data_IF_623556504206
#
_entry.id   IF_623556504206
#
_cell.length_a   1.000
_cell.length_b   1.000
_cell.length_c   1.000
_cell.angle_alpha   90.00
_cell.angle_beta   90.00
_cell.angle_gamma   90.00
#
_symmetry.space_group_name_H-M   'P 1'
#
loop_
_entity.id
_entity.type
_entity.pdbx_description
1 polymer ?
#
# COMPACT_ATOMS: atom_id res chain seq x y z
N UNK A 1 -15.39 31.71 23.38
CA UNK A 1 -16.26 31.12 22.91
C UNK A 1 -17.03 30.19 23.69
N UNK A 2 -18.41 30.17 23.28
CA UNK A 2 -19.08 29.55 24.60
C UNK A 2 -19.53 27.55 24.17
N UNK A 3 -18.37 27.09 24.89
CA UNK A 3 -18.20 25.42 24.99
C UNK A 3 -18.89 24.57 25.02
N UNK A 4 -20.36 24.73 25.19
CA UNK A 4 -21.71 24.45 25.46
C UNK A 4 -22.04 23.38 24.50
N UNK A 5 -21.68 23.48 23.14
CA UNK A 5 -22.00 22.82 21.99
C UNK A 5 -21.58 22.35 20.75
N UNK A 6 -20.18 22.08 21.20
CA UNK A 6 -18.59 21.41 20.87
C UNK A 6 -19.40 20.11 20.75
N UNK A 7 -20.02 19.28 19.20
CA UNK A 7 -20.60 18.50 19.00
C UNK A 7 -19.04 17.45 18.05
N UNK A 8 -19.05 16.14 18.36
CA UNK A 8 -17.56 15.58 17.74
C UNK A 8 -17.29 15.98 16.26
N UNK A 9 -18.28 15.82 15.43
CA UNK A 9 -19.13 15.95 14.13
C UNK A 9 -17.94 18.16 14.31
N UNK A 10 -18.82 18.38 14.46
CA UNK A 10 -18.44 20.29 14.70
C UNK A 10 -17.49 20.20 14.92
N UNK A 11 -16.07 19.53 15.78
CA UNK A 11 -14.67 20.11 16.29
C UNK A 11 -14.25 19.12 14.94
N UNK A 12 -14.51 18.25 14.21
CA UNK A 12 -13.97 17.92 13.03
C UNK A 12 -13.96 18.54 11.85
N UNK A 13 -14.97 18.97 12.00
CA UNK A 13 -15.43 19.97 10.75
C UNK A 13 -14.31 21.73 11.25
N UNK A 14 -14.39 21.77 12.35
CA UNK A 14 -13.03 22.99 12.93
C UNK A 14 -11.58 22.52 12.73
N UNK A 15 -11.33 21.18 12.98
CA UNK A 15 -9.94 20.73 12.47
C UNK A 15 -9.88 20.73 11.22
N UNK A 16 -11.08 20.29 10.04
CA UNK A 16 -10.27 20.06 8.80
C UNK A 16 -10.33 21.35 8.12
N UNK A 17 -11.27 22.49 8.55
CA UNK A 17 -11.00 23.73 8.23
C UNK A 17 -9.75 24.66 8.42
N UNK A 18 -9.18 24.16 9.51
CA UNK A 18 -7.82 24.74 9.78
C UNK A 18 -6.66 23.82 9.06
N UNK A 19 -7.07 22.48 8.75
CA UNK A 19 -5.49 21.92 8.36
C UNK A 19 -6.13 20.47 7.20
N UNK A 20 -7.24 20.40 6.86
CA UNK A 20 -7.36 19.92 5.38
C UNK A 20 -8.23 18.36 6.27
N UNK A 21 -7.88 17.30 5.05
CA UNK A 21 -8.38 16.37 4.96
C UNK A 21 -7.10 15.32 6.22
N UNK A 22 -6.02 15.63 5.95
CA UNK A 22 -4.91 15.37 6.56
C UNK A 22 -5.00 15.19 8.32
N UNK A 23 -5.71 16.49 8.61
CA UNK A 23 -5.81 16.94 10.04
C UNK A 23 -6.87 16.03 10.62
N UNK A 24 -7.92 16.14 9.70
CA UNK A 24 -9.26 15.89 10.16
C UNK A 24 -8.58 14.04 10.38
N UNK A 25 -7.79 13.64 9.42
CA UNK A 25 -7.68 11.56 9.81
C UNK A 25 -6.62 11.82 10.45
N UNK A 26 -5.30 12.76 11.06
CA UNK A 26 -4.88 12.65 12.31
C UNK A 26 -5.72 12.88 13.26
N UNK A 27 -6.58 13.91 13.95
CA UNK A 27 -7.47 14.03 15.01
C UNK A 27 -8.28 13.15 14.81
N UNK A 28 -9.06 12.57 13.84
CA UNK A 28 -9.91 10.85 13.91
C UNK A 28 -9.22 10.33 14.58
N UNK A 29 -7.71 10.24 14.29
CA UNK A 29 -6.85 8.81 14.69
C UNK A 29 -6.51 8.61 16.55
N UNK A 30 -6.10 10.41 16.46
CA UNK A 30 -6.36 10.69 18.31
C UNK A 30 -7.15 10.53 18.79
N UNK A 31 -8.42 10.46 18.55
CA UNK A 31 -9.76 10.92 19.10
C UNK A 31 -10.26 9.27 19.50
N UNK A 32 -9.53 8.37 18.80
CA UNK A 32 -9.93 6.68 18.69
C UNK A 32 -11.35 7.03 17.81
N UNK A 33 -11.58 7.82 16.84
CA UNK A 33 -12.63 7.15 15.90
C UNK A 33 -12.21 6.50 14.79
N UNK A 34 -10.92 6.50 14.40
CA UNK A 34 -10.32 5.63 13.51
C UNK A 34 -9.42 4.71 14.18
N UNK A 35 -10.39 3.66 14.46
CA UNK A 35 -9.28 2.68 15.24
C UNK A 35 -9.04 2.06 13.99
N UNK A 36 -7.66 1.97 13.92
CA UNK A 36 -6.78 1.04 12.82
C UNK A 36 -6.38 -0.57 13.19
N UNK A 37 -6.15 -0.36 14.92
CA UNK A 37 -5.14 -1.48 15.42
C UNK A 37 -6.09 -1.99 16.45
N UNK A 38 -7.78 -1.90 16.71
CA UNK A 38 -8.23 -2.07 17.77
C UNK A 38 -8.91 -3.97 17.84
N UNK A 39 -8.75 -4.18 18.52
CA UNK A 39 -9.63 -5.89 18.45
C UNK A 39 -10.47 -5.84 17.53
N UNK A 40 -10.86 -6.39 16.27
CA UNK A 40 -11.93 -6.94 15.81
C UNK A 40 -13.64 -6.69 16.08
N UNK A 41 -14.04 -5.55 16.36
CA UNK A 41 -15.17 -5.18 16.84
C UNK A 41 -16.08 -6.71 16.36
N UNK A 42 -16.76 -7.08 16.84
CA UNK A 42 -17.60 -8.40 16.23
C UNK A 42 -18.90 -7.33 15.66
N UNK A 43 -19.08 -6.86 14.53
CA UNK A 43 -19.90 -6.08 14.32
C UNK A 43 -21.65 -6.17 14.44
N UNK A 44 -22.02 -5.89 15.66
CA UNK A 44 -23.30 -6.38 16.26
C UNK A 44 -23.77 -5.24 15.26
N UNK A 45 -24.49 -5.71 14.11
CA UNK A 45 -25.67 -4.98 13.29
C UNK A 45 -26.79 -5.41 14.00
N UNK A 46 -27.69 -4.58 14.20
CA UNK A 46 -29.58 -4.64 14.83
C UNK A 46 -30.10 -5.44 13.84
N UNK A 47 -30.60 -6.77 13.96
CA UNK A 47 -30.70 -7.40 12.71
C UNK A 47 -32.49 -6.46 12.52
N UNK A 48 -32.58 -6.84 11.49
CA UNK A 48 -33.83 -6.11 10.79
C UNK A 48 -35.22 -7.25 11.09
N UNK A 49 -36.12 -6.77 11.68
CA UNK A 49 -37.26 -7.64 12.14
C UNK A 49 -37.94 -8.14 10.52
N UNK A 50 -39.23 -8.78 10.72
CA UNK A 50 -39.31 -9.34 9.27
C UNK A 50 -40.02 -8.70 7.97
N UNK A 51 -40.05 -6.99 8.04
CA UNK A 51 -40.27 -6.11 6.99
C UNK A 51 -39.15 -6.13 6.07
N UNK A 52 -37.73 -6.23 6.13
CA UNK A 52 -36.18 -6.39 5.44
C UNK A 52 -36.23 -5.15 4.48
N UNK A 53 -35.27 -4.35 5.43
CA UNK A 53 -34.88 -2.77 4.79
C UNK A 53 -33.87 -3.48 3.91
N UNK A 54 -34.59 -2.14 2.83
CA UNK A 54 -33.94 -2.35 1.55
C UNK A 54 -32.74 -1.47 1.04
N UNK A 55 -31.66 -1.94 1.34
CA UNK A 55 -30.04 -0.59 0.66
C UNK A 55 -29.48 -1.17 -0.53
N UNK A 56 -29.47 0.20 -1.09
CA UNK A 56 -28.93 0.24 -2.27
C UNK A 56 -27.03 0.72 -1.70
N UNK A 57 -26.30 0.02 -2.20
CA UNK A 57 -25.06 -0.13 -2.17
C UNK A 57 -24.12 0.34 -3.46
N UNK A 58 -23.53 1.82 -3.57
CA UNK A 58 -22.92 2.20 -5.14
C UNK A 58 -21.63 1.72 -5.16
N UNK A 59 -20.93 1.07 -5.58
CA UNK A 59 -19.29 0.57 -5.98
C UNK A 59 -19.37 -0.40 -5.75
N UNK A 60 -18.95 -1.68 -6.49
CA UNK A 60 -18.82 -2.96 -6.10
C UNK A 60 -17.23 -3.37 -5.60
N UNK A 61 -16.32 -2.31 -5.14
CA UNK A 61 -15.06 -2.26 -4.66
C UNK A 61 -14.88 -3.12 -2.93
N UNK A 62 -13.89 -3.41 -2.51
CA UNK A 62 -13.76 -3.72 -0.83
C UNK A 62 -14.60 -3.38 -0.22
N UNK A 63 -14.90 -2.20 0.09
CA UNK A 63 -15.91 -0.96 0.65
C UNK A 63 -17.26 -1.75 0.73
N UNK A 64 -18.05 -1.59 -0.52
CA UNK A 64 -19.31 -1.53 -1.12
C UNK A 64 -19.23 -3.40 -0.67
N UNK A 65 -18.98 -3.91 -1.00
CA UNK A 65 -18.89 -5.27 -0.76
C UNK A 65 -18.75 -6.05 0.79
N UNK A 66 -17.69 -5.18 1.56
CA UNK A 66 -17.68 -5.61 2.72
C UNK A 66 -18.81 -5.15 3.58
N UNK A 67 -19.78 -4.22 2.87
CA UNK A 67 -20.71 -3.53 3.31
C UNK A 67 -22.10 -4.62 2.94
N UNK A 68 -22.48 -4.69 1.79
CA UNK A 68 -23.38 -5.98 1.19
C UNK A 68 -22.57 -7.04 2.09
N UNK A 69 -21.79 -8.05 2.36
CA UNK A 69 -21.82 -8.92 2.92
C UNK A 69 -22.61 -8.64 4.37
N UNK A 70 -21.96 -7.99 5.05
CA UNK A 70 -22.35 -7.63 6.55
C UNK A 70 -23.84 -7.32 6.31
N UNK A 71 -24.29 -6.53 5.82
CA UNK A 71 -25.86 -6.24 6.01
C UNK A 71 -26.76 -7.35 5.42
N UNK A 72 -26.00 -7.98 4.42
CA UNK A 72 -27.08 -9.15 4.01
C UNK A 72 -27.38 -10.67 5.31
N UNK A 73 -26.20 -10.87 5.91
CA UNK A 73 -26.28 -11.59 7.16
C UNK A 73 -26.92 -10.96 8.47
N UNK A 74 -27.05 -9.87 8.26
CA UNK A 74 -27.75 -9.22 9.35
C UNK A 74 -29.50 -8.84 8.74
N UNK A 75 -29.72 -9.60 7.67
CA UNK A 75 -31.24 -9.49 7.56
C UNK A 75 -31.67 -8.43 6.09
N UNK A 76 -30.76 -7.73 6.13
CA UNK A 76 -31.24 -6.68 5.12
C UNK A 76 -31.60 -7.27 3.68
N UNK A 77 -32.09 -6.43 2.92
CA UNK A 77 -32.39 -6.35 1.45
C UNK A 77 -31.08 -5.88 0.70
N UNK A 78 -30.23 -6.06 -0.15
CA UNK A 78 -29.14 -5.32 -0.55
C UNK A 78 -29.54 -5.83 -2.02
N UNK A 79 -28.99 -4.42 -2.78
CA UNK A 79 -28.72 -4.28 -4.18
C UNK A 79 -27.42 -3.45 -4.45
N UNK A 80 -26.48 -4.06 -4.88
CA UNK A 80 -25.09 -3.54 -5.24
C UNK A 80 -25.08 -3.16 -7.35
N UNK A 81 -24.97 -1.89 -7.47
CA UNK A 81 -24.29 -1.22 -8.45
C UNK A 81 -22.75 -1.13 -8.59
N UNK A 82 -22.50 -1.44 -9.85
CA UNK A 82 -20.65 -1.33 -9.77
C UNK A 82 -20.90 -1.02 -11.43
N UNK A 83 -20.17 0.11 -11.54
CA UNK A 83 -20.15 0.82 -13.32
C UNK A 83 -19.30 -0.04 -13.90
N UNK A 84 -18.37 -0.55 -13.51
CA UNK A 84 -17.53 -1.29 -14.35
C UNK A 84 -18.02 -2.85 -14.59
N UNK A 85 -17.59 -3.50 -15.92
CA UNK A 85 -17.45 -5.12 -16.12
C UNK A 85 -17.39 -5.78 -14.62
N UNK A 86 -16.39 -5.43 -14.06
CA UNK A 86 -15.89 -6.26 -13.05
C UNK A 86 -15.57 -5.70 -11.42
N UNK A 87 -15.99 -6.93 -10.79
CA UNK A 87 -16.10 -6.29 -9.28
C UNK A 87 -14.59 -5.99 -8.46
N UNK A 88 -14.49 -5.68 -7.65
CA UNK A 88 -13.56 -4.91 -6.62
C UNK A 88 -12.91 -3.75 -6.90
N UNK A 89 -12.92 -2.68 -7.79
CA UNK A 89 -13.02 -1.63 -7.79
C UNK A 89 -10.98 -1.60 -7.80
N UNK A 90 -10.57 -0.40 -7.01
CA UNK A 90 -9.07 -0.76 -6.99
C UNK A 90 -8.38 -1.65 -6.50
N UNK A 91 -8.96 -2.63 -6.14
CA UNK A 91 -8.56 -4.22 -5.77
C UNK A 91 -8.79 -4.78 -7.29
N UNK A 92 -7.69 -5.24 -7.67
CA UNK A 92 -7.00 -5.92 -9.41
C UNK A 92 -6.40 -6.77 -9.25
N UNK A 93 -5.99 -7.26 -10.19
CA UNK A 93 -5.19 -8.33 -10.69
C UNK A 93 -5.58 -9.06 -11.81
N UNK A 94 -4.20 -8.59 -12.82
CA UNK A 94 -4.89 -8.66 -14.28
C UNK A 94 -3.72 -10.19 -14.33
N UNK A 95 -4.35 -10.83 -15.12
CA UNK A 95 -3.67 -12.00 -15.19
C UNK A 95 -3.96 -12.76 -17.17
N UNK A 96 -3.71 -13.38 -17.79
CA UNK A 96 -3.79 -13.54 -19.44
C UNK A 96 -5.20 -13.94 -19.69
N UNK A 97 -5.40 -13.07 -20.37
CA UNK A 97 -6.72 -12.92 -20.98
C UNK A 97 -7.76 -11.78 -20.15
N UNK A 98 -7.26 -11.03 -19.14
CA UNK A 98 -8.03 -10.44 -18.39
C UNK A 98 -7.82 -8.75 -19.23
N UNK A 99 -8.85 -8.34 -19.39
CA UNK A 99 -9.47 -6.94 -19.87
C UNK A 99 -8.92 -5.91 -19.33
N UNK A 100 -7.77 -4.96 -19.52
CA UNK A 100 -7.93 -3.86 -19.20
C UNK A 100 -8.55 -2.45 -19.66
N UNK A 101 -9.57 -2.13 -19.16
CA UNK A 101 -9.97 -0.25 -19.27
C UNK A 101 -9.51 0.55 -18.76
N UNK A 102 -8.39 1.36 -19.56
CA UNK A 102 -7.99 2.66 -19.06
C UNK A 102 -8.73 3.74 -19.55
N UNK A 103 -9.68 4.01 -19.44
CA UNK A 103 -10.97 5.19 -19.84
C UNK A 103 -11.46 5.00 -20.92
N UNK A 104 -11.66 3.67 -21.57
CA UNK A 104 -12.25 3.41 -23.13
C UNK A 104 -10.98 3.16 -23.80
N UNK A 105 -9.58 2.85 -23.40
CA UNK A 105 -8.37 2.53 -23.89
C UNK A 105 -8.26 1.00 -23.53
N UNK A 106 -9.37 0.01 -24.43
CA UNK A 106 -9.31 -1.54 -23.64
C UNK A 106 -8.04 -2.61 -24.40
N UNK A 107 -7.42 -2.83 -23.68
CA UNK A 107 -6.43 -3.74 -23.55
C UNK A 107 -6.41 -5.39 -23.09
N UNK A 108 -5.91 -6.36 -23.64
CA UNK A 108 -6.05 -7.47 -23.12
C UNK A 108 -4.67 -7.81 -22.52
N UNK A 109 -4.87 -8.27 -20.80
CA UNK A 109 -3.29 -8.64 -20.38
C UNK A 109 -3.20 -10.33 -21.45
N UNK A 110 -1.43 -9.68 -22.05
CA UNK A 110 -0.87 -11.24 -23.03
C UNK A 110 0.12 -11.49 -21.98
N UNK A 111 0.10 -11.86 -20.71
CA UNK A 111 0.57 -12.52 -20.18
C UNK A 111 0.71 -14.34 -20.59
N UNK A 112 1.78 -15.19 -20.30
CA UNK A 112 1.65 -16.58 -20.80
C UNK A 112 -0.04 -17.17 -19.68
N UNK A 113 -0.38 -18.00 -19.74
CA UNK A 113 -1.66 -18.82 -19.28
C UNK A 113 -1.05 -19.83 -18.18
N UNK A 114 -0.30 -18.98 -16.89
CA UNK A 114 0.49 -19.61 -15.97
C UNK A 114 -0.65 -19.29 -14.38
N UNK A 115 -1.11 -19.60 -13.68
CA UNK A 115 -1.60 -18.78 -12.67
C UNK A 115 -0.72 -18.43 -11.50
N UNK A 116 1.02 -18.52 -12.00
CA UNK A 116 1.96 -17.85 -11.15
C UNK A 116 1.81 -16.50 -11.76
N UNK A 117 1.92 -16.12 -12.72
CA UNK A 117 1.98 -14.98 -13.90
C UNK A 117 0.68 -14.36 -13.65
N UNK A 118 0.67 -13.05 -12.56
CA UNK A 118 -0.51 -12.25 -12.26
C UNK A 118 0.53 -10.81 -11.62
N UNK A 119 -0.29 -9.73 -11.93
CA UNK A 119 0.08 -8.46 -11.69
C UNK A 119 -1.03 -7.84 -10.89
N UNK A 120 -0.64 -7.26 -9.71
CA UNK A 120 -1.43 -6.39 -8.68
C UNK A 120 -1.54 -4.73 -8.93
N UNK A 121 -1.87 -4.41 -9.84
CA UNK A 121 -2.23 -2.81 -10.56
C UNK A 121 -2.37 -1.95 -9.55
N UNK A 122 -3.27 -2.76 -8.37
CA UNK A 122 -4.03 -1.92 -7.35
C UNK A 122 -3.15 -2.66 -6.00
N UNK A 123 -3.61 -2.74 -4.95
CA UNK A 123 -3.13 -3.29 -3.60
C UNK A 123 -2.50 -4.41 -4.05
N UNK A 124 -1.10 -4.90 -2.97
CA UNK A 124 -0.16 -5.46 -3.34
C UNK A 124 0.37 -5.92 -2.37
N UNK A 125 -0.07 -5.56 -0.99
CA UNK A 125 0.72 -6.01 0.76
C UNK A 125 -0.17 -5.25 1.67
N UNK A 126 -0.69 -6.37 2.89
CA UNK A 126 -1.04 -6.11 3.79
C UNK A 126 0.20 -6.00 4.82
N UNK A 127 -0.06 -5.41 6.25
CA UNK A 127 0.77 -5.76 7.05
C UNK A 127 -0.19 -5.89 8.34
N UNK A 128 0.87 -6.90 9.20
CA UNK A 128 0.12 -7.50 10.00
C UNK A 128 -0.95 -7.10 11.39
N UNK A 129 -0.62 -5.37 11.44
CA UNK A 129 -1.98 -5.05 11.59
C UNK A 129 -2.88 -4.53 11.27
N UNK A 130 -3.13 -4.65 9.95
CA UNK A 130 -4.48 -4.39 9.78
C UNK A 130 -5.26 -5.89 9.97
N UNK A 131 -5.53 -5.55 10.86
CA UNK A 131 -6.73 -6.75 11.89
C UNK A 131 -8.12 -7.45 11.19
N UNK A 132 -8.72 -5.88 10.33
CA UNK A 132 -10.15 -6.00 9.77
C UNK A 132 -10.10 -6.78 8.35
N UNK A 133 -8.72 -6.47 7.47
CA UNK A 133 -8.83 -7.18 6.25
C UNK A 133 -8.32 -8.57 6.68
N UNK A 134 -7.30 -9.47 7.61
CA UNK A 134 -7.02 -10.26 7.87
C UNK A 134 -8.01 -11.01 8.85
N UNK A 135 -8.66 -9.97 9.34
CA UNK A 135 -9.88 -11.50 9.77
C UNK A 135 -10.88 -12.18 8.75
N UNK A 136 -11.49 -10.89 7.40
CA UNK A 136 -12.07 -11.41 6.63
C UNK A 136 -11.26 -12.21 5.34
N UNK A 137 -10.20 -12.29 5.47
CA UNK A 137 -8.67 -13.53 4.67
C UNK A 137 -8.88 -14.39 5.56
N UNK A 138 -9.38 -14.55 6.76
CA UNK A 138 -9.51 -15.54 7.51
C UNK A 138 -10.67 -16.26 7.50
N UNK A 139 -11.82 -15.29 7.66
CA UNK A 139 -13.32 -15.67 7.44
C UNK A 139 -13.30 -16.34 6.47
N UNK A 140 -13.12 -15.97 5.22
CA UNK A 140 -13.31 -16.56 3.78
C UNK A 140 -12.55 -17.26 3.12
N UNK A 141 -11.11 -17.76 3.67
CA UNK A 141 -10.38 -18.89 3.48
C UNK A 141 -9.70 -18.59 2.41
N UNK A 142 -9.13 -17.21 1.95
CA UNK A 142 -8.42 -16.92 1.61
C UNK A 142 -6.92 -17.04 2.17
N UNK A 143 -6.12 -17.95 1.37
CA UNK A 143 -5.00 -18.29 1.81
C UNK A 143 -4.18 -16.84 1.01
N UNK A 144 -3.14 -16.64 2.03
CA UNK A 144 -2.26 -15.70 2.27
C UNK A 144 -0.67 -15.83 2.43
N UNK A 145 0.23 -15.36 1.59
CA UNK A 145 1.59 -15.58 2.07
C UNK A 145 2.84 -15.10 2.31
N UNK A 146 3.70 -14.77 2.40
CA UNK A 146 5.02 -13.89 2.71
C UNK A 146 5.01 -12.98 1.71
N UNK A 147 4.88 -11.72 1.98
CA UNK A 147 4.98 -10.70 0.87
C UNK A 147 6.23 -9.58 1.15
N UNK A 148 7.78 -10.02 0.82
CA UNK A 148 9.05 -9.48 0.91
C UNK A 148 8.62 -8.39 0.23
N UNK A 149 8.87 -7.18 0.93
CA UNK A 149 8.77 -5.72 1.08
C UNK A 149 10.06 -4.67 1.23
N UNK A 150 11.13 -5.53 1.70
CA UNK A 150 12.68 -5.52 1.41
C UNK A 150 13.64 -6.59 1.11
N UNK A 151 14.45 -6.14 0.10
CA UNK A 151 15.61 -7.08 0.21
C UNK A 151 16.55 -6.87 0.40
N UNK A 152 18.37 -7.27 1.40
CA UNK A 152 19.28 -6.74 1.28
C UNK A 152 19.81 -6.65 0.11
N UNK A 153 19.47 -8.23 -0.89
CA UNK A 153 20.17 -8.15 -2.39
C UNK A 153 19.61 -7.52 -3.38
N UNK A 154 18.51 -6.87 -3.03
CA UNK A 154 18.28 -5.57 -3.90
C UNK A 154 19.06 -4.41 -4.16
N UNK A 155 18.36 -3.60 -5.21
CA UNK A 155 19.55 -2.75 -5.25
C UNK A 155 19.01 -1.29 -4.79
N UNK A 156 19.55 -0.54 -4.42
CA UNK A 156 19.83 1.44 -4.89
C UNK A 156 20.25 1.89 -5.62
N UNK A 157 19.27 2.78 -6.38
CA UNK A 157 20.14 3.45 -7.49
C UNK A 157 19.78 4.93 -7.87
N UNK A 158 20.86 6.12 -7.40
CA UNK A 158 20.62 6.96 -8.16
C UNK A 158 21.09 7.81 -8.94
N UNK A 159 21.37 8.62 -9.94
CA UNK A 159 21.70 8.60 -11.00
C UNK A 159 22.68 9.77 -11.39
N UNK A 160 22.70 10.49 -10.10
CA UNK A 160 23.64 11.35 -9.73
C UNK A 160 24.54 10.92 -8.59
N UNK A 161 24.88 9.71 -8.13
CA UNK A 161 25.43 9.52 -7.02
C UNK A 161 26.17 8.20 -7.38
N UNK A 162 26.98 7.67 -6.53
CA UNK A 162 27.92 5.79 -6.99
C UNK A 162 28.40 5.69 -8.07
N UNK A 163 29.01 7.22 -8.95
CA UNK A 163 29.12 7.45 -10.58
C UNK A 163 27.86 6.86 -11.07
N UNK A 164 26.56 6.86 -11.25
CA UNK A 164 25.31 6.44 -11.77
C UNK A 164 24.99 4.56 -11.58
N UNK A 165 26.18 3.91 -10.81
CA UNK A 165 25.92 2.48 -10.78
C UNK A 165 24.97 1.92 -9.48
N UNK A 166 23.82 1.40 -10.05
CA UNK A 166 23.18 0.70 -8.42
C UNK A 166 23.90 0.15 -7.60
N UNK A 167 23.73 0.32 -6.57
CA UNK A 167 24.15 -0.84 -5.56
C UNK A 167 23.84 -1.02 -4.66
N UNK A 168 24.19 -2.64 -3.75
CA UNK A 168 23.51 -3.59 -3.33
C UNK A 168 22.93 -2.80 -2.13
N UNK A 169 21.67 -2.85 -1.55
CA UNK A 169 21.33 -2.44 -0.25
C UNK A 169 22.13 -3.07 0.72
N UNK A 170 22.70 -4.44 0.68
CA UNK A 170 23.40 -5.26 1.75
C UNK A 170 24.83 -4.14 1.60
N UNK A 171 25.59 -3.61 0.66
CA UNK A 171 26.47 -2.73 0.81
C UNK A 171 26.25 -1.76 1.27
N UNK A 172 25.36 -0.54 1.30
CA UNK A 172 24.80 1.15 1.68
C UNK A 172 24.57 0.50 2.97
N UNK A 173 23.83 -0.22 3.50
CA UNK A 173 23.36 -0.35 5.17
C UNK A 173 24.13 -0.67 5.94
N UNK A 174 25.32 -1.44 5.44
CA UNK A 174 26.32 -2.20 6.11
C UNK A 174 27.48 -1.07 6.15
N UNK A 175 27.42 -0.47 5.34
CA UNK A 175 29.02 0.82 5.28
C UNK A 175 28.43 1.83 6.49
N UNK A 176 26.95 2.23 6.25
CA UNK A 176 26.57 3.10 6.88
C UNK A 176 26.03 3.16 8.18
N UNK A 177 25.67 1.76 8.59
CA UNK A 177 25.84 1.52 10.05
C UNK A 177 27.07 1.33 10.68
N UNK A 178 28.15 1.12 9.71
CA UNK A 178 29.77 0.70 10.12
C UNK A 178 30.69 2.36 10.59
N UNK A 179 30.22 3.41 9.44
CA UNK A 179 30.61 4.87 9.69
C UNK A 179 29.44 5.07 11.05
N UNK A 180 28.71 5.23 10.86
CA UNK A 180 27.49 6.03 12.13
C UNK A 180 28.00 5.07 13.17
N UNK A 181 28.36 4.19 13.75
CA UNK A 181 29.01 3.25 14.53
C UNK A 181 29.76 3.82 15.00
N UNK A 182 31.15 3.89 14.00
CA UNK A 182 32.29 4.34 14.54
C UNK A 182 32.35 5.40 15.05
N UNK A 183 31.75 6.63 14.64
CA UNK A 183 31.47 7.71 15.12
C UNK A 183 30.65 7.70 16.54
N UNK A 184 29.92 7.18 16.65
CA UNK A 184 29.39 6.82 18.23
C UNK A 184 30.33 6.17 18.94
N UNK A 185 31.13 5.31 18.42
CA UNK A 185 32.21 4.81 19.05
C UNK A 185 33.08 6.01 19.75
N UNK A 186 33.62 6.97 18.89
CA UNK A 186 34.45 7.81 18.88
C UNK A 186 34.11 8.85 19.86
N UNK A 187 32.76 9.38 19.99
CA UNK A 187 32.29 9.87 20.62
C UNK A 187 31.78 9.97 22.48
N UNK A 188 31.87 8.18 22.37
CA UNK A 188 31.53 7.41 23.90
C UNK A 188 32.90 7.52 24.32
N UNK A 189 34.02 6.82 23.46
CA UNK A 189 35.17 6.66 24.20
C UNK A 189 35.66 7.85 24.92
N UNK A 190 35.59 8.77 24.23
CA UNK A 190 36.54 10.18 24.92
C UNK A 190 35.29 10.70 25.91
N UNK A 191 34.38 9.89 26.12
CA UNK A 191 33.01 10.73 26.82
C UNK A 191 33.03 11.70 27.20
N UNK A 192 32.95 12.86 25.90
CA UNK A 192 33.17 14.33 25.77
C UNK A 192 31.94 14.85 25.93
N UNK A 193 30.70 14.75 26.40
CA UNK A 193 29.40 14.55 26.48
C UNK A 193 29.02 16.34 27.45
N UNK A 194 28.48 16.51 27.32
CA UNK A 194 27.70 17.83 28.54
C UNK A 194 27.85 16.99 29.88
N UNK A 195 27.05 16.15 29.60
CA UNK A 195 26.54 15.00 30.70
C UNK A 195 27.73 13.57 30.78
N UNK A 196 28.47 13.44 30.93
CA UNK A 196 29.21 12.14 31.03
C UNK A 196 28.63 11.16 31.29
N UNK A 197 28.59 9.94 30.59
CA UNK A 197 27.98 8.82 30.52
C UNK A 197 28.54 8.20 31.93
N UNK A 198 28.26 7.52 32.56
CA UNK A 198 28.70 6.54 33.96
C UNK A 198 29.68 5.65 33.10
N UNK A 199 30.38 5.14 34.03
CA UNK A 199 30.99 4.32 33.43
C UNK A 199 31.05 2.85 32.77
N UNK A 200 30.12 2.37 33.13
CA UNK A 200 28.69 1.44 33.19
C UNK A 200 28.04 1.49 31.51
N UNK A 201 27.61 2.50 31.78
CA UNK A 201 26.71 2.84 30.08
C UNK A 201 27.72 3.13 29.47
N UNK A 202 28.93 4.03 29.51
CA UNK A 202 30.02 4.07 28.66
C UNK A 202 30.58 2.82 28.26
N UNK A 203 30.90 1.58 28.59
CA UNK A 203 31.10 0.26 28.42
C UNK A 203 30.01 -0.61 27.49
N UNK A 204 29.05 -0.27 28.26
CA UNK A 204 27.74 -0.93 27.14
C UNK A 204 27.42 -0.11 25.97
N UNK A 205 27.74 1.14 25.86
CA UNK A 205 27.49 2.02 24.36
C UNK A 205 28.44 1.40 23.55
N UNK A 206 30.19 1.14 23.96
CA UNK A 206 31.21 1.05 23.32
C UNK A 206 30.92 -0.55 22.86
N UNK A 207 30.33 -0.98 23.62
CA UNK A 207 29.93 -3.07 23.08
C UNK A 207 28.89 -2.60 21.97
N UNK A 208 27.96 -2.08 22.32
CA UNK A 208 26.91 -1.64 21.79
C UNK A 208 27.35 -0.78 19.74
N UNK A 209 28.31 -0.47 20.18
CA UNK A 209 29.02 0.43 18.59
C UNK A 209 29.78 -0.80 18.14
N UNK A 210 30.69 -0.95 18.83
CA UNK A 210 31.40 -2.43 18.30
C UNK A 210 30.23 -3.21 17.10
N UNK A 211 29.52 -3.84 18.30
CA UNK A 211 28.54 -5.10 17.58
C UNK A 211 27.49 -4.54 16.55
N UNK A 212 26.98 -3.55 16.34
CA UNK A 212 26.14 -2.95 15.20
C UNK A 212 26.89 -2.35 14.19
N UNK A 213 28.11 -1.51 14.64
CA UNK A 213 28.88 -1.16 13.33
C UNK A 213 29.65 -2.15 12.60
N UNK A 214 29.87 -3.64 13.33
CA UNK A 214 31.11 -4.20 13.26
C UNK A 214 32.46 -3.81 13.00
N UNK A 215 32.66 -2.85 14.16
CA UNK A 215 34.28 -2.42 14.15
C UNK A 215 35.32 -3.17 14.77
N UNK A 216 36.27 -2.89 14.47
CA UNK A 216 37.48 -3.30 14.96
C UNK A 216 37.61 -3.14 16.49
N UNK A 217 38.69 -4.10 16.92
CA UNK A 217 38.88 -3.30 18.32
C UNK A 217 39.24 -2.21 19.08
N UNK A 218 40.06 -1.71 18.25
CA UNK A 218 39.93 0.25 18.42
C UNK A 218 38.76 0.85 17.93
N UNK A 219 37.77 0.55 17.42
CA UNK A 219 36.67 1.35 17.24
C UNK A 219 36.51 1.91 15.78
N UNK A 220 37.32 1.27 14.86
CA UNK A 220 37.30 1.63 13.32
C UNK A 220 36.76 0.70 12.38
N UNK A 221 36.12 1.09 11.37
CA UNK A 221 35.16 0.65 10.51
C UNK A 221 35.93 0.37 8.92
N UNK A 222 36.20 -0.94 8.66
CA UNK A 222 37.08 -1.07 7.76
C UNK A 222 36.49 -2.12 6.93
N UNK A 223 34.94 -2.01 6.49
CA UNK A 223 34.38 -2.96 6.01
C UNK A 223 33.70 -4.48 6.82
N UNK A 224 32.67 -5.25 6.68
CA UNK A 224 31.95 -5.84 6.94
C UNK A 224 31.31 -7.04 5.87
N UNK A 225 31.85 -8.50 6.70
CA UNK A 225 30.72 -9.05 5.38
C UNK A 225 29.35 -9.32 5.84
N UNK A 226 28.97 -8.44 6.51
CA UNK A 226 27.08 -8.04 6.23
C UNK A 226 27.01 -7.37 4.99
N UNK A 227 28.21 -6.83 4.40
CA UNK A 227 27.73 -6.19 3.01
C UNK A 227 28.37 -6.97 1.69
N UNK A 228 28.45 -8.31 2.20
CA UNK A 228 28.57 -9.64 1.60
C UNK A 228 30.39 -9.59 0.86
N UNK A 229 31.01 -10.80 0.49
CA UNK A 229 32.42 -10.68 -0.03
C UNK A 229 33.07 -10.45 -1.25
N UNK A 230 33.59 -9.91 -1.34
CA UNK A 230 34.69 -9.74 -3.17
C UNK A 230 35.24 -11.31 -3.33
N UNK A 231 35.79 -11.66 -2.55
CA UNK A 231 36.00 -13.14 -3.00
C UNK A 231 35.84 -13.99 -1.50
N UNK A 232 35.85 -15.10 -1.98
CA UNK A 232 36.40 -15.87 -0.70
C UNK A 232 35.52 -16.82 0.11
N UNK A 233 35.37 -16.36 1.02
CA UNK A 233 34.05 -16.55 2.07
C UNK A 233 33.77 -18.31 2.26
N UNK A 234 33.68 -19.16 1.73
CA UNK A 234 33.18 -20.74 1.82
C UNK A 234 34.73 -21.31 2.77
N UNK A 235 35.39 -21.64 1.55
CA UNK A 235 36.35 -22.90 1.41
C UNK A 235 37.90 -22.28 1.99
N UNK A 236 37.94 -20.59 1.44
CA UNK A 236 39.23 -19.60 1.40
C UNK A 236 38.61 -17.88 2.65
N UNK A 237 39.32 -17.88 3.61
CA UNK A 237 38.53 -16.63 3.82
C UNK A 237 38.40 -15.63 3.65
N UNK A 238 37.39 -14.83 3.51
CA UNK A 238 36.79 -14.06 2.59
C UNK A 238 37.10 -12.87 2.83
N UNK A 239 36.97 -12.05 1.79
CA UNK A 239 37.86 -10.97 1.44
C UNK A 239 37.09 -9.58 1.43
N UNK A 240 36.70 -9.03 2.41
CA UNK A 240 35.66 -7.76 2.67
C UNK A 240 35.14 -6.96 1.20
N UNK A 241 34.35 -6.63 0.90
CA UNK A 241 34.03 -5.73 -0.24
C UNK A 241 34.87 -4.26 0.13
N UNK A 242 35.28 -3.78 -0.71
CA UNK A 242 35.95 -2.51 -0.84
C UNK A 242 34.58 -1.57 -0.01
N UNK A 243 34.77 -0.59 1.00
CA UNK A 243 33.97 -0.06 1.45
C UNK A 243 33.53 1.51 0.85
N UNK A 244 32.38 1.84 0.75
CA UNK A 244 32.31 3.22 0.04
C UNK A 244 32.34 4.30 0.70
N UNK A 245 32.81 5.64 -0.25
CA UNK A 245 33.15 6.48 0.48
C UNK A 245 32.02 7.22 1.34
N UNK A 246 32.35 7.51 2.28
CA UNK A 246 31.49 8.36 3.68
C UNK A 246 30.82 9.78 3.27
N UNK A 247 31.75 10.17 2.41
CA UNK A 247 30.72 11.36 2.04
C UNK A 247 29.86 11.21 1.36
N UNK A 248 29.86 10.62 0.29
CA UNK A 248 29.07 9.68 -0.67
C UNK A 248 27.53 9.21 -0.15
N UNK A 249 28.03 8.64 1.09
CA UNK A 249 27.09 7.86 1.62
C UNK A 249 25.90 9.30 2.27
N UNK A 250 26.32 9.97 2.87
CA UNK A 250 26.08 11.52 3.44
C UNK A 250 25.08 12.33 1.87
N UNK A 251 26.08 12.65 1.11
CA UNK A 251 25.24 13.00 -0.02
C UNK A 251 24.27 12.35 -0.63
N UNK A 252 24.18 10.82 -0.98
CA UNK A 252 23.08 9.77 -1.41
C UNK A 252 22.03 10.60 -0.53
N UNK A 253 20.59 10.66 -0.92
CA UNK A 253 19.29 10.56 -0.45
C UNK A 253 18.82 9.42 -0.76
N UNK A 254 19.67 8.15 -0.63
CA UNK A 254 18.94 6.93 -0.12
C UNK A 254 18.45 6.58 1.15
N UNK A 255 19.48 7.32 2.15
CA UNK A 255 18.83 7.26 3.48
C UNK A 255 17.68 7.75 4.12
N UNK A 256 17.04 8.41 2.91
CA UNK A 256 16.29 9.71 3.57
C UNK A 256 14.56 8.00 3.89
N UNK A 257 14.81 8.07 2.44
CA UNK A 257 13.57 7.17 1.75
C UNK A 257 13.60 5.59 2.69
N UNK A 258 14.84 5.08 2.75
CA UNK A 258 14.85 3.80 2.86
C UNK A 258 14.87 3.43 4.20
N UNK A 259 15.13 4.00 5.66
CA UNK A 259 14.49 4.01 6.64
C UNK A 259 13.18 3.97 6.72
N UNK A 260 12.68 5.33 6.32
CA UNK A 260 10.88 4.86 6.40
C UNK A 260 10.44 3.54 6.12
N UNK A 261 10.91 2.73 4.73
CA UNK A 261 10.70 1.61 4.21
C UNK A 261 10.66 0.55 4.93
N UNK A 262 11.54 0.65 5.88
CA UNK A 262 11.84 -0.84 6.67
C UNK A 262 11.06 -0.44 8.28
N UNK A 263 11.11 0.74 8.67
CA UNK A 263 10.35 1.15 9.71
C UNK A 263 8.49 1.32 10.04
N UNK A 264 8.55 1.86 9.11
CA UNK A 264 6.91 2.83 8.58
C UNK A 264 6.34 1.38 9.09
N UNK A 265 5.24 0.95 10.09
CA UNK A 265 4.32 0.33 10.52
C UNK A 265 3.79 -0.34 9.33
N UNK A 266 3.22 0.37 7.95
CA UNK A 266 2.32 -0.05 7.00
C UNK A 266 2.87 -0.75 6.04
N UNK A 267 4.45 -0.79 5.75
CA UNK A 267 5.31 -1.05 4.82
C UNK A 267 6.90 -2.48 5.62
N UNK A 268 6.47 -2.47 6.87
CA UNK A 268 7.34 -2.73 7.68
C UNK A 268 6.84 -4.25 7.98
N UNK A 269 8.28 -5.37 7.51
CA UNK A 269 8.27 -6.35 7.23
C UNK A 269 7.77 -7.45 8.98
N UNK A 270 7.39 -8.45 8.76
CA UNK A 270 6.59 -9.51 7.22
C UNK A 270 4.92 -8.88 6.84
N UNK A 271 5.12 -8.57 5.63
CA UNK A 271 3.69 -8.64 5.05
C UNK A 271 2.81 -9.37 4.44
N UNK A 272 2.05 -9.11 3.93
CA UNK A 272 0.88 -10.61 3.44
C UNK A 272 0.54 -10.31 1.58
N UNK A 273 0.53 -11.31 1.04
CA UNK A 273 -0.20 -10.99 -0.14
C UNK A 273 -0.96 -11.89 -0.51
N UNK A 274 -2.61 -12.42 -0.97
CA UNK A 274 -3.41 -13.35 -1.77
C UNK A 274 -2.54 -13.94 -2.27
N UNK A 275 -2.66 -15.02 -2.28
CA UNK A 275 -1.75 -16.55 -2.99
C UNK A 275 -2.63 -16.42 -4.24
N UNK A 276 -2.33 -16.33 -5.11
CA UNK A 276 -2.53 -15.93 -6.73
C UNK A 276 -3.28 -14.64 -7.15
N UNK A 277 -3.35 -13.77 -6.29
CA UNK A 277 -3.52 -11.87 -6.33
C UNK A 277 -4.65 -11.28 -5.17
N UNK A 278 -4.50 -10.29 -5.37
CA UNK A 278 -5.43 -9.74 -4.41
C UNK A 278 -6.55 -9.12 -4.40
N UNK A 279 -7.08 -9.65 -5.42
CA UNK A 279 -8.04 -9.87 -6.04
C UNK A 279 -9.26 -10.77 -5.23
N UNK A 280 -8.98 -12.03 -5.09
CA UNK A 280 -9.17 -13.14 -4.51
C UNK A 280 -9.67 -12.95 -3.16
N UNK A 281 -9.78 -11.13 -2.38
CA UNK A 281 -10.26 -10.86 -1.69
C UNK A 281 -11.41 -10.31 -2.00
N UNK A 282 -11.16 -9.74 -2.86
CA UNK A 282 -12.77 -9.11 -3.50
C UNK A 282 -13.61 -10.63 -3.95
N UNK A 283 -13.40 -11.10 -4.47
CA UNK A 283 -14.10 -12.46 -5.35
C UNK A 283 -14.64 -13.26 -4.05
N UNK A 284 -13.95 -13.06 -2.73
CA UNK A 284 -14.23 -14.61 -1.69
C UNK A 284 -15.34 -13.30 -1.04
N UNK A 285 -15.16 -12.04 -0.91
CA UNK A 285 -16.42 -11.32 -0.79
C UNK A 285 -17.62 -11.73 -1.17
N UNK A 286 -17.63 -11.39 -2.70
CA UNK A 286 -18.07 -11.38 -3.51
C UNK A 286 -19.16 -12.92 -3.40
N UNK A 287 -18.25 -14.19 -3.53
CA UNK A 287 -18.97 -15.41 -3.41
C UNK A 287 -19.87 -15.65 -2.76
N UNK A 288 -19.56 -15.24 -1.33
CA UNK A 288 -20.95 -14.71 0.14
C UNK A 288 -21.79 -14.08 -0.23
N UNK A 289 -22.12 -13.17 -0.71
CA UNK A 289 -23.11 -12.53 -1.39
C UNK A 289 -24.51 -12.84 -2.04
N UNK A 290 -25.64 -13.37 -1.69
CA UNK A 290 -26.69 -13.86 -2.63
C UNK A 290 -27.46 -12.68 -3.06
N UNK A 291 -27.72 -11.22 -2.58
CA UNK A 291 -27.79 -10.07 -3.21
C UNK A 291 -27.47 -9.84 -4.53
N UNK A 292 -28.44 -9.34 -5.12
CA UNK A 292 -27.91 -8.60 -6.48
C UNK A 292 -26.32 -7.87 -6.69
N UNK A 293 -25.58 -8.28 -7.38
CA UNK A 293 -24.32 -7.39 -7.57
C UNK A 293 -24.44 -7.04 -8.94
N UNK A 294 -25.02 -5.79 -9.81
CA UNK A 294 -25.15 -5.65 -11.25
C UNK A 294 -23.89 -5.01 -11.44
N UNK A 295 -23.48 -5.45 -12.29
CA UNK A 295 -21.87 -4.65 -13.05
C UNK A 295 -22.57 -4.41 -14.51
N UNK A 296 -21.99 -3.34 -14.57
CA UNK A 296 -21.85 -2.44 -15.85
C UNK A 296 -23.35 -1.45 -15.40
N UNK A 297 -23.23 -1.19 -14.29
CA UNK A 297 -24.75 -0.39 -14.15
C UNK A 297 -23.90 0.59 -13.30
N UNK A 298 -23.96 1.80 -14.21
CA UNK A 298 -23.95 2.91 -13.85
C UNK A 298 -24.56 4.06 -13.26
N UNK A 299 -23.89 4.61 -12.08
CA UNK A 299 -25.08 5.69 -11.51
C UNK A 299 -25.24 7.24 -12.04
N UNK A 300 -26.32 7.34 -12.06
CA UNK A 300 -26.64 9.05 -12.64
C UNK A 300 -27.14 9.91 -12.50
N UNK A 301 -27.91 9.58 -11.51
CA UNK A 301 -28.68 10.09 -10.30
C UNK A 301 -28.84 9.55 -8.64
N UNK A 302 -28.65 10.74 -7.80
CA UNK A 302 -29.28 10.17 -6.24
C UNK A 302 -30.07 10.83 -5.54
N UNK A 303 -30.95 10.74 -5.54
CA UNK A 303 -31.65 11.93 -4.46
C UNK A 303 -32.75 11.05 -3.00
N UNK A 304 -32.22 11.69 -2.28
CA UNK A 304 -32.67 11.62 -0.79
C UNK A 304 -34.23 12.14 -1.24
N UNK A 305 -35.38 11.17 -0.82
CA UNK A 305 -37.00 11.44 -0.56
C UNK A 305 -37.07 11.44 0.95
N UNK A 306 -38.50 11.57 0.97
CA UNK A 306 -38.76 12.05 2.22
C UNK A 306 -38.57 10.58 3.09
N UNK A 307 -38.91 9.35 2.61
CA UNK A 307 -38.36 8.32 3.37
C UNK A 307 -37.33 7.25 3.20
N UNK A 308 -36.57 7.53 2.14
CA UNK A 308 -35.66 6.38 1.75
C UNK A 308 -34.44 7.22 0.35
N UNK A 309 -34.01 6.93 -0.19
CA UNK A 309 -33.29 7.30 -1.47
C UNK A 309 -33.59 6.96 -2.80
N UNK A 310 -33.92 7.18 -3.64
CA UNK A 310 -33.69 6.91 -5.55
C UNK A 310 -32.50 7.05 -6.32
N UNK A 311 -31.99 5.93 -6.73
CA UNK A 311 -30.77 5.85 -7.35
C UNK A 311 -30.93 5.65 -9.04
N UNK A 312 -30.85 6.51 -9.69
CA UNK A 312 -30.85 6.39 -11.08
C UNK A 312 -30.03 5.50 -12.15
N UNK A 313 -30.05 4.53 -12.47
CA UNK A 313 -28.50 3.90 -13.37
C UNK A 313 -28.32 3.79 -14.84
N UNK A 314 -27.39 4.02 -15.72
CA UNK A 314 -27.40 3.12 -16.88
C UNK A 314 -27.16 1.79 -16.31
N UNK A 315 -28.30 0.61 -17.16
CA UNK A 315 -27.76 -0.98 -17.23
C UNK A 315 -27.59 -1.57 -18.15
N UNK A 316 -26.64 -1.65 -19.01
CA UNK A 316 -26.94 -2.42 -20.31
C UNK A 316 -27.65 -1.24 -20.93
N UNK A 317 -27.26 0.11 -21.10
CA UNK A 317 -27.61 1.20 -22.11
C UNK A 317 -28.89 1.75 -21.36
N UNK A 318 -30.02 0.84 -20.50
CA UNK A 318 -31.24 0.94 -20.16
C UNK A 318 -30.92 1.88 -19.26
N UNK A 319 -31.85 2.90 -18.72
CA UNK A 319 -31.90 4.26 -17.90
C UNK A 319 -33.14 3.27 -16.73
N UNK A 320 -32.88 2.56 -15.80
CA UNK A 320 -33.08 2.29 -14.27
C UNK A 320 -33.43 2.60 -13.32
N UNK A 321 -34.28 2.58 -12.59
CA UNK A 321 -34.43 3.45 -11.31
C UNK A 321 -34.53 1.94 -10.08
N UNK A 322 -33.88 2.51 -8.91
CA UNK A 322 -33.66 1.61 -7.18
C UNK A 322 -34.24 2.73 -6.53
N UNK A 323 -34.88 2.17 -5.86
CA UNK A 323 -35.64 2.69 -4.52
C UNK A 323 -35.34 2.40 -3.45
N UNK A 324 -34.56 2.65 -2.35
CA UNK A 324 -33.88 2.54 -1.29
C UNK A 324 -34.30 3.05 0.02
N UNK A 325 -34.07 2.37 1.43
CA UNK A 325 -34.10 2.68 2.73
C UNK A 325 -33.40 3.85 2.81
N UNK A 326 -32.24 2.98 2.87
CA UNK A 326 -31.37 3.82 2.41
C UNK A 326 -29.98 2.84 1.40
N UNK A 327 -29.02 4.58 1.31
CA UNK A 327 -27.69 3.96 0.46
C UNK A 327 -26.59 4.17 1.16
N UNK A 328 -25.30 3.11 0.95
CA UNK A 328 -24.09 3.31 0.92
C UNK A 328 -23.26 3.87 -0.65
N UNK A 329 -22.79 4.99 -0.24
CA UNK A 329 -21.91 5.14 -1.67
C UNK A 329 -20.48 5.38 -1.14
N UNK A 330 -19.74 4.47 -2.12
CA UNK A 330 -18.69 3.99 -1.92
C UNK A 330 -18.22 4.47 -3.44
N UNK A 331 -18.87 5.09 -4.44
CA UNK A 331 -18.20 5.76 -5.40
C UNK A 331 -17.39 7.09 -5.04
N UNK A 332 -15.63 7.25 -5.26
CA UNK A 332 -14.76 7.89 -5.24
C UNK A 332 -15.38 9.25 -4.99
N UNK A 333 -15.22 10.22 -4.51
CA UNK A 333 -15.65 11.61 -4.25
C UNK A 333 -15.75 12.25 -5.25
N UNK A 334 -14.63 12.00 -6.35
CA UNK A 334 -14.05 13.04 -7.44
C UNK A 334 -15.42 12.75 -8.17
N UNK A 335 -15.99 11.37 -8.32
CA UNK A 335 -16.86 11.45 -9.49
C UNK A 335 -18.35 11.95 -9.19
N UNK A 336 -18.30 12.14 -7.45
CA UNK A 336 -19.65 12.30 -6.78
C UNK A 336 -20.27 13.99 -7.66
N UNK A 337 -18.66 14.60 -7.82
CA UNK A 337 -18.76 16.05 -8.27
C UNK A 337 -19.72 16.45 -9.69
N UNK A 338 -19.82 14.96 -10.39
CA UNK A 338 -20.55 14.89 -12.17
C UNK A 338 -21.54 14.21 -11.83
N UNK A 339 -22.04 13.71 -10.64
CA UNK A 339 -23.78 12.87 -10.34
C UNK A 339 -24.63 13.75 -9.86
N UNK A 340 -25.79 14.11 -10.46
CA UNK A 340 -26.53 14.77 -10.05
C UNK A 340 -27.42 14.28 -9.12
N UNK A 341 -27.46 15.28 -7.65
CA UNK A 341 -28.12 14.97 -6.45
C UNK A 341 -29.00 16.40 -5.94
N UNK A 342 -29.29 16.05 -5.14
CA UNK A 342 -30.44 16.97 -4.26
C UNK A 342 -29.44 17.49 -2.79
N UNK A 343 -28.25 17.02 -2.72
CA UNK A 343 -27.11 17.33 -1.03
C UNK A 343 -27.38 18.64 -1.11
N UNK A 344 -27.52 18.88 0.08
CA UNK A 344 -27.09 20.07 1.09
C UNK A 344 -25.79 20.93 -0.19
N UNK A 345 -26.04 22.25 -0.28
CA UNK A 345 -24.90 22.85 -1.20
C UNK A 345 -23.17 22.60 -0.85
N UNK A 346 -23.40 23.03 0.45
CA UNK A 346 -22.14 22.77 1.24
C UNK A 346 -21.61 21.43 1.62
N UNK A 347 -22.43 20.47 1.41
CA UNK A 347 -21.81 18.74 1.40
C UNK A 347 -21.38 18.98 -0.30
N UNK A 348 -21.95 19.01 -0.92
CA UNK A 348 -21.74 19.57 -2.42
C UNK A 348 -20.19 20.03 -2.93
N UNK A 349 -20.15 20.92 -1.99
CA UNK A 349 -19.14 21.82 -2.13
C UNK A 349 -17.70 20.82 -1.72
N UNK A 350 -17.87 20.49 -0.63
CA UNK A 350 -17.18 19.40 -0.05
C UNK A 350 -16.77 18.02 -0.95
N UNK A 351 -17.25 17.81 -1.91
CA UNK A 351 -16.72 16.78 -3.13
C UNK A 351 -15.43 17.53 -3.54
N UNK A 352 -15.64 18.65 -4.26
CA UNK A 352 -14.71 19.24 -4.93
C UNK A 352 -13.48 19.62 -4.15
N UNK A 353 -13.05 19.85 -3.03
CA UNK A 353 -11.97 19.89 -1.95
C UNK A 353 -11.35 18.93 -2.18
N UNK A 354 -11.42 17.82 -2.69
CA UNK A 354 -10.55 16.67 -2.22
C UNK A 354 -10.15 16.61 -3.82
N UNK A 355 -8.96 16.40 -3.78
CA UNK A 355 -7.96 16.42 -5.05
C UNK A 355 -7.16 14.73 -4.90
N UNK A 356 -7.68 14.03 -5.92
CA UNK A 356 -7.03 12.46 -6.15
C UNK A 356 -5.73 13.22 -6.31
N UNK A 357 -5.30 11.95 -6.40
CA UNK A 357 -3.12 11.40 -6.58
C UNK A 357 -3.00 10.85 -7.16
N UNK A 358 -2.08 10.87 -7.94
CA UNK A 358 -1.81 10.10 -9.10
C UNK A 358 -0.72 8.71 -9.22
N UNK A 359 -1.12 8.15 -9.46
CA UNK A 359 -0.37 6.54 -8.85
C UNK A 359 -0.16 5.85 -10.47
N UNK A 360 0.95 5.05 -10.52
CA UNK A 360 0.61 4.34 -12.30
C UNK A 360 1.96 3.11 -11.84
N UNK A 361 1.08 2.55 -12.17
CA UNK A 361 2.33 0.93 -12.34
C UNK A 361 2.42 0.59 -13.44
N UNK A 362 3.49 -0.56 -13.77
CA UNK A 362 3.57 -1.52 -15.26
C UNK A 362 4.15 -2.54 -14.98
N UNK A 363 3.48 -3.66 -14.99
CA UNK A 363 3.68 -4.90 -14.91
C UNK A 363 4.40 -5.67 -16.27
N UNK A 364 5.75 -6.12 -16.09
CA UNK A 364 6.37 -6.53 -17.22
C UNK A 364 6.53 -8.59 -17.10
N UNK A 365 6.02 -9.04 -18.04
CA UNK A 365 6.45 -10.90 -17.72
C UNK A 365 7.79 -10.85 -18.16
N UNK A 366 8.77 -11.64 -17.68
CA UNK A 366 10.25 -12.28 -18.14
C UNK A 366 10.31 -13.17 -18.33
N UNK A 367 10.80 -13.66 -19.49
CA UNK A 367 10.92 -14.87 -20.18
C UNK A 367 11.93 -15.73 -19.13
N UNK A 368 12.58 -15.06 -18.53
CA UNK A 368 13.56 -15.97 -16.95
C UNK A 368 13.32 -15.10 -15.95
N UNK A 369 13.43 -15.83 -15.09
CA UNK A 369 13.71 -14.97 -13.55
C UNK A 369 15.16 -14.65 -13.02
N UNK A 370 15.57 -13.46 -14.29
CA UNK A 370 17.14 -12.71 -14.17
C UNK A 370 17.60 -12.53 -12.53
N UNK A 371 16.62 -11.99 -11.95
CA UNK A 371 16.88 -11.66 -10.17
C UNK A 371 17.18 -12.43 -9.64
N UNK A 372 16.82 -13.73 -9.73
CA UNK A 372 17.02 -15.26 -9.14
C UNK A 372 18.59 -15.57 -9.02
N UNK A 373 18.91 -14.83 -10.20
CA UNK A 373 20.72 -15.37 -10.29
C UNK A 373 21.54 -14.23 -9.58
N UNK A 374 20.97 -13.53 -8.85
CA UNK A 374 21.41 -12.14 -8.46
C UNK A 374 21.10 -12.69 -6.98
N UNK A 375 20.75 -13.48 -6.53
CA UNK A 375 19.83 -13.86 -5.25
C UNK A 375 19.17 -13.11 -4.32
N UNK A 376 18.29 -12.12 -5.67
CA UNK A 376 17.08 -11.35 -5.33
C UNK A 376 15.47 -12.61 -5.18
N UNK A 377 15.05 -12.64 -4.19
CA UNK A 377 14.06 -13.15 -3.86
C UNK A 377 12.99 -12.39 -3.38
N UNK A 378 11.86 -11.71 -4.07
CA UNK A 378 10.83 -11.01 -3.97
C UNK A 378 11.76 -9.34 -3.14
N UNK A 379 11.34 -8.46 -2.51
CA UNK A 379 11.62 -7.17 -2.36
C UNK A 379 11.78 -6.12 -3.42
N UNK A 380 12.15 -5.38 -2.89
CA UNK A 380 12.34 -4.16 -3.98
C UNK A 380 13.87 -3.24 -4.12
N UNK A 381 13.88 -2.72 -5.65
CA UNK A 381 14.82 -1.71 -6.00
C UNK A 381 14.69 -0.43 -5.84
N UNK A 382 15.22 0.39 -5.59
CA UNK A 382 14.72 1.76 -5.83
C UNK A 382 15.66 2.37 -6.70
N UNK A 383 15.07 3.78 -6.99
CA UNK A 383 15.73 4.62 -7.80
C UNK A 383 15.04 5.98 -7.75
N UNK A 384 15.83 6.87 -8.40
CA UNK A 384 15.44 8.11 -8.74
C UNK A 384 14.89 8.66 -10.23
N UNK A 385 15.48 8.09 -11.07
CA UNK A 385 14.53 7.93 -12.26
C UNK A 385 13.05 7.36 -12.14
N UNK A 386 12.05 7.84 -13.33
CA UNK A 386 11.05 8.19 -13.23
C UNK A 386 10.40 6.63 -12.68
N UNK A 387 10.48 5.83 -13.03
CA UNK A 387 10.12 4.31 -12.73
C UNK A 387 10.27 4.30 -10.63
N UNK A 388 10.51 4.93 -9.96
CA UNK A 388 11.01 4.74 -8.89
C UNK A 388 11.16 3.68 -8.13
N UNK A 389 11.00 3.04 -8.81
CA UNK A 389 11.29 1.25 -8.18
C UNK A 389 10.42 0.24 -8.53
N UNK A 390 11.50 -1.04 -8.71
CA UNK A 390 11.26 -2.41 -9.08
C UNK A 390 10.76 -3.57 -8.12
N UNK A 391 9.75 -3.99 -8.20
CA UNK A 391 9.34 -4.86 -7.35
C UNK A 391 9.73 -6.35 -7.82
N UNK A 392 9.97 -7.60 -7.13
CA UNK A 392 10.20 -8.58 -7.70
C UNK A 392 9.20 -9.60 -6.91
N UNK A 393 8.40 -10.34 -7.57
CA UNK A 393 7.68 -10.96 -7.08
C UNK A 393 8.12 -12.07 -5.77
N UNK A 394 7.49 -12.42 -4.38
CA UNK A 394 7.49 -12.88 -3.77
C UNK A 394 7.43 -14.31 -3.86
N UNK A 395 6.41 -15.06 -5.17
CA UNK A 395 6.24 -15.95 -5.58
C UNK A 395 6.76 -16.56 -6.57
N UNK A 396 6.05 -18.19 -6.73
CA UNK A 396 6.46 -18.70 -8.06
C UNK A 396 8.42 -18.89 -8.48
N UNK A 397 8.78 -18.88 -6.94
CA UNK A 397 10.38 -18.97 -6.85
C UNK A 397 11.20 -20.06 -7.27
N UNK A 398 12.36 -20.42 -8.06
CA UNK A 398 12.89 -21.24 -9.19
C UNK A 398 11.78 -21.77 -10.34
N UNK A 399 10.88 -21.04 -10.78
CA UNK A 399 9.94 -21.20 -11.80
C UNK A 399 11.03 -20.47 -12.97
N UNK A 400 10.55 -20.88 -14.13
CA UNK A 400 10.99 -20.57 -15.73
C UNK A 400 10.61 -19.03 -15.57
N UNK A 401 9.41 -18.68 -15.45
CA UNK A 401 8.99 -17.16 -15.62
C UNK A 401 8.38 -16.34 -14.54
N UNK A 402 8.32 -15.07 -14.92
CA UNK A 402 7.76 -14.21 -13.57
C UNK A 402 7.23 -12.80 -14.04
N UNK A 403 6.38 -12.22 -12.98
CA UNK A 403 6.26 -11.01 -13.48
C UNK A 403 6.82 -9.81 -12.68
N UNK A 404 7.39 -8.84 -13.58
CA UNK A 404 8.32 -7.82 -12.47
C UNK A 404 7.23 -6.77 -12.47
N UNK A 405 7.21 -6.18 -11.29
CA UNK A 405 6.53 -4.66 -11.50
C UNK A 405 7.82 -3.52 -11.81
N UNK A 406 8.01 -3.12 -12.83
CA UNK A 406 9.21 -2.70 -13.47
C UNK A 406 8.84 -0.96 -13.20
N UNK A 407 8.12 -0.74 -12.85
CA UNK A 407 7.63 0.70 -12.45
C UNK A 407 6.43 0.95 -11.27
N UNK A 408 6.84 1.61 -10.45
CA UNK A 408 5.54 2.01 -9.84
C UNK A 408 5.83 3.26 -9.43
N UNK A 409 5.13 4.24 -10.31
CA UNK A 409 5.54 5.68 -9.94
C UNK A 409 4.30 6.65 -9.37
N UNK A 410 5.13 7.62 -8.60
CA UNK A 410 4.49 8.09 -7.51
C UNK A 410 4.86 9.53 -7.13
N UNK A 411 3.68 10.55 -7.25
CA UNK A 411 4.01 12.03 -7.18
C UNK A 411 4.06 12.19 -8.63
N UNK A 412 3.45 14.03 -8.57
CA UNK A 412 2.83 14.53 -9.56
C UNK A 412 3.54 14.40 -10.78
N UNK A 413 4.87 14.55 -10.48
CA UNK A 413 5.87 14.78 -12.28
C UNK A 413 6.08 13.02 -13.11
N UNK A 414 6.28 12.32 -11.80
CA UNK A 414 6.65 10.93 -11.93
C UNK A 414 5.48 10.36 -12.92
N UNK A 415 4.34 10.52 -11.74
CA UNK A 415 2.84 9.47 -12.12
C UNK A 415 2.22 10.61 -13.94
N UNK A 416 2.94 12.05 -13.69
CA UNK A 416 2.01 12.63 -15.02
C UNK A 416 3.18 12.29 -16.29
N UNK A 417 4.44 11.86 -16.28
CA UNK A 417 5.25 11.30 -17.60
C UNK A 417 4.31 9.79 -17.63
N UNK A 418 4.26 9.32 -17.09
CA UNK A 418 3.73 7.64 -17.83
C UNK A 418 2.05 8.06 -18.21
N UNK A 419 1.38 9.00 -17.59
CA UNK A 419 0.04 8.88 -17.47
C UNK A 419 -0.13 9.80 -19.44
N UNK A 420 0.96 10.67 -19.51
CA UNK A 420 1.39 11.31 -21.33
C UNK A 420 1.41 10.05 -22.46
N UNK A 421 2.44 8.76 -21.70
CA UNK A 421 2.59 7.77 -22.85
C UNK A 421 1.75 7.34 -23.62
N UNK A 422 1.65 6.79 -24.90
CA UNK A 422 0.55 5.97 -25.25
C UNK A 422 0.63 4.91 -24.74
N UNK A 423 -0.55 4.08 -24.62
CA UNK A 423 -0.54 2.88 -24.56
C UNK A 423 0.47 2.00 -25.42
N UNK A 424 0.27 2.55 -26.16
CA UNK A 424 1.58 1.77 -27.39
C UNK A 424 3.15 1.89 -27.01
#
# INVERSE_FOLDING_TARGET
>A
MDTSNLSRRRFLELVGAAGGSTAIYQTSRAMGLLQDTGPVAKLDLQGVGAAGKKIAVLGAGIAGLTVAYELERAGYEVTVLEASHRIGGRNMTLRHGDLIDEMGHNRVCNFDDDPDLYFNPGPARIPGHHKRILHYCKKLGIELQVKANFARHAYTHESGHFGGNPVRKSEYFADAQGFMSELLYKAVDKNRFDEPLSVEDRERMLLFAKRIGDLQPDGTYHGTARAGYESGGFIKPGTHKKTMDFSALLQSRHWESAFDNIHNPEWAEPLMEAVGGMDNISKGLAKRIRSPILTNAQVQSLQNTETGVDVVYNHNGERKKLSADWCFNSIPVHFMVGIPNNFPKDYNEGFAAVRPDNFFKIGLQMKERFWEREGIYGGITHTDQKINQIWYPSHGIHRQKGVVLSAYAFGREQSAFFERMSPE
#
